data_IF_940645393988
#
_entry.id   IF_940645393988
#
_cell.length_a   1.000
_cell.length_b   1.000
_cell.length_c   1.000
_cell.angle_alpha   90.00
_cell.angle_beta   90.00
_cell.angle_gamma   90.00
#
_symmetry.space_group_name_H-M   'P 1'
#
loop_
_entity.id
_entity.type
_entity.pdbx_description
1 polymer ?
#
# COMPACT_ATOMS: atom_id res chain seq x y z
N UNK A 1 36.80 26.20 -12.20
CA UNK A 1 35.62 25.45 -11.37
C UNK A 1 35.73 24.25 -12.56
N UNK A 2 34.81 22.74 -12.18
CA UNK A 2 35.03 21.78 -12.55
C UNK A 2 33.45 21.88 -13.48
N UNK A 3 33.95 21.58 -14.41
CA UNK A 3 32.68 21.07 -15.57
C UNK A 3 32.80 19.53 -15.95
N UNK A 4 30.99 19.72 -15.96
CA UNK A 4 30.87 18.17 -16.14
C UNK A 4 30.69 18.76 -17.97
N UNK A 5 30.81 17.28 -18.37
CA UNK A 5 31.05 17.41 -19.67
C UNK A 5 30.28 15.98 -19.58
N UNK A 6 29.01 15.89 -20.59
CA UNK A 6 28.84 14.40 -20.96
C UNK A 6 29.75 13.82 -22.00
N UNK A 7 30.25 12.13 -22.31
CA UNK A 7 30.77 11.66 -23.10
C UNK A 7 30.48 10.63 -23.90
N UNK A 8 30.39 10.41 -25.59
CA UNK A 8 29.86 8.98 -25.66
C UNK A 8 30.26 7.80 -25.38
N UNK A 9 31.70 7.90 -24.67
CA UNK A 9 32.20 6.85 -23.96
C UNK A 9 32.05 6.81 -22.02
N UNK A 10 31.92 5.76 -21.44
CA UNK A 10 32.43 5.49 -20.41
C UNK A 10 33.48 5.89 -19.14
N UNK A 11 33.66 6.58 -18.32
CA UNK A 11 35.15 6.63 -17.81
C UNK A 11 34.49 6.24 -15.83
N UNK A 12 35.85 5.78 -15.59
CA UNK A 12 35.81 5.24 -14.02
C UNK A 12 35.82 6.51 -13.37
N UNK A 13 34.71 6.72 -12.31
CA UNK A 13 34.76 7.39 -12.09
C UNK A 13 34.67 7.13 -10.12
N UNK A 14 35.87 7.65 -9.16
CA UNK A 14 35.37 7.81 -7.95
C UNK A 14 34.67 8.27 -7.36
N UNK A 15 33.65 7.64 -6.79
CA UNK A 15 32.48 7.92 -5.66
C UNK A 15 32.87 9.01 -4.93
N UNK A 16 33.78 8.95 -4.04
CA UNK A 16 34.48 9.30 -3.04
C UNK A 16 35.80 10.67 -3.54
N UNK A 17 36.33 10.68 -3.67
CA UNK A 17 36.70 11.76 -4.43
C UNK A 17 36.43 12.80 -5.68
N UNK A 18 35.15 12.35 -6.22
CA UNK A 18 34.40 12.83 -7.42
C UNK A 18 35.42 13.52 -8.73
N UNK A 19 36.66 12.25 -8.73
CA UNK A 19 37.40 12.34 -10.10
C UNK A 19 37.63 11.42 -11.04
N UNK A 20 37.32 11.74 -12.07
CA UNK A 20 37.78 10.78 -13.05
C UNK A 20 39.23 10.59 -12.54
N UNK A 21 39.05 8.79 -12.69
CA UNK A 21 40.38 8.00 -12.61
C UNK A 21 40.82 7.37 -13.53
N UNK A 22 40.00 7.49 -14.65
CA UNK A 22 40.42 6.56 -15.72
C UNK A 22 39.32 6.96 -16.76
N UNK A 23 40.11 7.74 -17.84
CA UNK A 23 39.05 8.34 -19.35
C UNK A 23 39.27 7.13 -19.86
N UNK A 24 37.86 6.45 -20.64
CA UNK A 24 37.70 5.58 -21.70
C UNK A 24 38.35 4.04 -21.43
N UNK A 25 37.03 4.19 -20.02
CA UNK A 25 37.70 2.83 -19.59
C UNK A 25 37.28 1.56 -20.53
N UNK A 26 38.17 0.52 -20.98
CA UNK A 26 38.34 -0.56 -21.94
C UNK A 26 37.40 -1.74 -21.28
N UNK A 27 36.50 -1.27 -19.65
CA UNK A 27 36.26 -2.44 -19.06
C UNK A 27 34.71 -2.14 -19.72
N UNK A 28 33.64 -3.87 -19.58
CA UNK A 28 32.47 -3.25 -19.61
C UNK A 28 31.59 -2.90 -19.16
N UNK A 29 31.00 -1.60 -19.77
CA UNK A 29 30.16 -0.53 -18.77
C UNK A 29 29.58 -1.21 -17.87
N UNK A 30 29.20 -0.81 -16.06
CA UNK A 30 28.24 -1.66 -15.35
C UNK A 30 28.23 -0.24 -14.39
N UNK A 31 26.61 -0.48 -14.07
CA UNK A 31 25.82 0.51 -13.46
C UNK A 31 25.88 0.43 -12.07
N UNK A 32 26.91 -0.65 -11.27
CA UNK A 32 26.73 -0.98 -10.01
C UNK A 32 28.47 -0.73 -9.61
N UNK A 33 27.90 0.62 -8.39
CA UNK A 33 29.31 1.18 -7.25
C UNK A 33 29.95 -0.05 -6.84
N UNK A 34 31.35 -0.35 -6.85
CA UNK A 34 32.18 -0.72 -6.45
C UNK A 34 32.17 -2.37 -6.76
N UNK A 35 31.83 -2.77 -8.48
CA UNK A 35 32.21 -3.93 -8.85
C UNK A 35 33.37 -4.19 -9.34
N UNK A 36 33.69 -5.74 -8.40
CA UNK A 36 35.51 -6.61 -8.44
C UNK A 36 35.67 -5.86 -10.06
N UNK A 37 35.11 -5.76 -10.94
CA UNK A 37 35.53 -5.73 -12.59
C UNK A 37 36.43 -4.38 -12.39
N UNK A 38 36.43 -3.51 -11.79
CA UNK A 38 37.45 -2.30 -11.28
C UNK A 38 38.63 -2.26 -10.91
N UNK A 39 39.07 -3.91 -10.47
CA UNK A 39 40.18 -4.48 -9.70
C UNK A 39 41.06 -4.18 -11.08
N UNK A 40 40.59 -4.50 -12.51
CA UNK A 40 41.06 -4.71 -13.75
C UNK A 40 41.28 -3.33 -14.44
N UNK A 41 41.13 -2.13 -13.62
CA UNK A 41 41.52 -1.06 -14.80
C UNK A 41 42.83 -0.28 -14.23
N UNK A 42 43.04 0.25 -15.39
CA UNK A 42 44.52 0.45 -15.29
C UNK A 42 44.86 1.73 -14.58
N UNK A 43 43.88 2.50 -13.78
CA UNK A 43 44.11 3.12 -12.82
C UNK A 43 43.69 2.80 -11.31
N UNK A 44 43.81 0.92 -11.58
CA UNK A 44 44.26 0.40 -10.42
C UNK A 44 45.27 -0.45 -9.87
N UNK A 45 45.73 -0.46 -9.03
CA UNK A 45 46.94 -1.45 -8.86
C UNK A 45 46.99 -1.88 -6.96
N UNK A 46 46.95 -3.60 -7.43
CA UNK A 46 46.57 -4.11 -5.52
C UNK A 46 44.82 -3.50 -4.99
N UNK A 47 44.15 -3.51 -5.70
CA UNK A 47 42.56 -3.24 -5.88
C UNK A 47 42.73 -1.56 -5.22
N UNK A 48 44.13 -0.74 -5.11
CA UNK A 48 43.57 0.78 -5.07
C UNK A 48 43.81 1.45 -6.02
N UNK A 49 43.23 2.48 -6.27
CA UNK A 49 43.12 3.71 -7.23
C UNK A 49 44.48 4.43 -6.75
N UNK A 50 45.65 4.89 -8.20
CA UNK A 50 46.86 5.10 -8.04
C UNK A 50 46.42 6.52 -8.62
N UNK A 51 44.75 7.04 -8.53
CA UNK A 51 44.61 8.46 -9.57
C UNK A 51 43.99 9.25 -7.98
N UNK A 52 43.59 8.27 -7.40
CA UNK A 52 42.84 9.23 -6.14
C UNK A 52 43.57 9.51 -5.34
N UNK A 53 43.46 10.75 -4.38
CA UNK A 53 44.84 11.45 -3.66
C UNK A 53 44.52 10.36 -2.50
N UNK A 54 43.99 9.42 -1.90
CA UNK A 54 43.18 8.95 -0.63
C UNK A 54 43.82 7.22 -0.84
N UNK A 55 44.03 7.21 -2.03
CA UNK A 55 44.01 5.65 -2.93
C UNK A 55 42.79 4.87 -2.41
N UNK A 56 41.51 5.35 -2.79
CA UNK A 56 40.34 4.85 -2.75
C UNK A 56 40.23 3.31 -3.19
N UNK A 57 39.57 2.49 -2.56
CA UNK A 57 39.16 1.08 -2.79
C UNK A 57 38.33 0.83 -3.88
N UNK A 58 39.12 -0.27 -5.07
CA UNK A 58 38.06 -0.69 -6.35
C UNK A 58 36.15 -0.46 -6.16
N UNK A 59 35.76 -0.62 -4.90
CA UNK A 59 34.93 -0.77 -4.77
C UNK A 59 34.38 0.85 -4.59
N UNK A 60 35.08 1.69 -4.23
CA UNK A 60 34.65 3.09 -4.45
C UNK A 60 34.14 3.78 -5.81
N UNK A 61 34.34 2.81 -7.05
CA UNK A 61 34.37 3.57 -8.03
C UNK A 61 33.40 2.46 -9.15
N UNK A 62 32.84 3.65 -9.98
CA UNK A 62 31.74 3.23 -10.87
C UNK A 62 31.98 3.78 -12.18
N UNK A 63 31.36 3.51 -13.17
CA UNK A 63 31.24 3.69 -14.93
C UNK A 63 30.11 4.86 -15.23
N UNK A 64 30.95 6.06 -15.48
CA UNK A 64 29.90 7.05 -16.12
C UNK A 64 30.37 7.49 -17.49
N UNK A 65 29.37 8.35 -18.32
CA UNK A 65 29.99 9.23 -19.22
C UNK A 65 30.00 10.68 -19.03
N UNK A 66 30.24 10.94 -17.89
CA UNK A 66 31.11 12.29 -17.22
C UNK A 66 32.34 12.54 -17.76
N UNK A 67 32.79 13.59 -17.61
CA UNK A 67 34.36 14.12 -18.18
C UNK A 67 34.24 14.98 -16.77
N UNK A 68 35.53 15.55 -15.68
CA UNK A 68 35.14 16.06 -15.10
C UNK A 68 36.58 17.26 -15.29
N UNK A 69 36.18 18.37 -16.14
CA UNK A 69 37.58 19.03 -16.81
C UNK A 69 37.99 20.36 -15.74
N UNK A 70 38.89 20.22 -15.39
CA UNK A 70 38.97 21.81 -14.93
C UNK A 70 39.03 22.59 -15.26
N UNK A 71 38.66 23.59 -16.10
CA UNK A 71 38.62 25.16 -16.61
C UNK A 71 39.09 26.04 -15.93
N UNK A 72 40.16 27.04 -16.27
CA UNK A 72 40.46 28.06 -15.38
C UNK A 72 39.31 29.19 -16.10
N UNK A 73 38.11 29.43 -14.81
CA UNK A 73 37.65 30.30 -14.73
C UNK A 73 38.04 31.46 -14.49
N UNK A 74 38.22 32.44 -15.23
CA UNK A 74 38.09 34.18 -14.96
C UNK A 74 37.61 34.64 -13.83
N UNK A 75 37.71 35.18 -12.56
CA UNK A 75 37.21 35.76 -11.31
C UNK A 75 36.16 36.17 -11.78
N UNK A 76 35.86 37.44 -12.82
CA UNK A 76 35.20 38.06 -13.17
C UNK A 76 33.64 36.96 -14.05
N UNK A 77 34.34 35.88 -14.70
CA UNK A 77 33.21 34.45 -14.59
C UNK A 77 32.31 34.23 -13.45
N UNK A 78 33.09 33.75 -12.50
CA UNK A 78 32.91 33.00 -11.32
C UNK A 78 32.05 34.19 -10.24
N UNK A 79 32.31 34.97 -10.36
CA UNK A 79 31.41 36.31 -9.61
C UNK A 79 30.10 36.84 -10.20
N UNK A 80 30.11 36.78 -11.78
CA UNK A 80 28.78 36.98 -12.39
C UNK A 80 27.67 35.77 -12.34
N UNK A 81 28.33 34.62 -12.24
CA UNK A 81 27.95 32.75 -11.99
C UNK A 81 26.76 32.81 -10.28
N UNK A 82 27.64 34.02 -9.87
CA UNK A 82 27.06 33.44 -8.35
C UNK A 82 25.55 33.64 -8.43
N UNK A 83 25.18 35.06 -8.19
CA UNK A 83 23.84 35.67 -8.43
C UNK A 83 22.61 34.75 -8.91
N UNK A 84 22.53 34.07 -10.14
CA UNK A 84 22.20 32.86 -10.60
C UNK A 84 22.23 31.79 -9.94
N UNK A 85 23.42 30.72 -9.29
CA UNK A 85 23.09 30.14 -8.62
C UNK A 85 22.86 30.00 -7.38
N UNK A 86 22.85 31.36 -6.76
CA UNK A 86 22.25 31.70 -5.48
C UNK A 86 20.45 31.51 -5.75
N UNK A 87 20.01 32.50 -6.57
CA UNK A 87 18.91 32.67 -7.32
C UNK A 87 18.44 31.22 -7.70
N UNK A 88 18.65 30.09 -8.30
CA UNK A 88 18.32 28.55 -8.21
C UNK A 88 18.29 27.81 -7.46
N UNK A 89 19.50 27.71 -6.13
CA UNK A 89 19.55 27.11 -4.92
C UNK A 89 18.54 28.05 -3.94
N UNK A 90 17.95 29.40 -4.30
CA UNK A 90 16.68 29.86 -3.11
C UNK A 90 15.02 29.11 -3.92
N UNK A 91 15.28 29.19 -5.28
CA UNK A 91 13.91 28.22 -5.96
C UNK A 91 14.47 26.86 -5.67
N UNK A 92 15.04 26.27 -5.67
CA UNK A 92 15.21 24.48 -4.79
C UNK A 92 14.97 24.47 -3.50
N UNK A 93 15.04 25.19 -2.91
CA UNK A 93 14.96 25.30 -1.29
C UNK A 93 13.37 25.29 -1.25
N UNK A 94 12.64 26.50 -1.74
CA UNK A 94 11.12 26.60 -1.98
C UNK A 94 10.58 25.40 -2.56
N UNK A 95 10.58 25.01 -3.37
CA UNK A 95 10.32 23.79 -4.13
C UNK A 95 10.28 22.74 -3.07
N UNK A 96 11.31 22.39 -2.26
CA UNK A 96 11.71 21.12 -1.51
C UNK A 96 10.69 21.64 -0.39
N UNK A 97 10.77 22.90 0.48
CA UNK A 97 9.81 22.98 1.74
C UNK A 97 8.32 22.79 0.99
N UNK A 98 7.80 23.51 0.48
CA UNK A 98 6.63 23.15 -0.66
C UNK A 98 6.46 21.30 -0.35
N UNK A 99 7.49 20.81 -0.51
CA UNK A 99 7.21 18.97 -0.91
C UNK A 99 7.69 18.52 0.84
N UNK A 100 8.07 18.90 1.31
CA UNK A 100 8.16 18.37 2.98
C UNK A 100 7.07 18.60 3.40
N UNK A 101 6.16 20.18 3.26
CA UNK A 101 4.63 20.63 3.56
C UNK A 101 3.73 19.47 3.28
N UNK A 102 4.18 19.27 2.04
CA UNK A 102 2.99 18.09 1.33
C UNK A 102 3.13 16.96 1.76
N UNK A 103 4.14 16.45 2.08
CA UNK A 103 4.55 14.92 2.46
C UNK A 103 4.19 14.91 4.29
N UNK A 104 4.42 16.03 4.97
CA UNK A 104 3.92 15.98 6.27
C UNK A 104 2.57 16.19 6.44
N UNK A 105 1.91 16.72 5.45
CA UNK A 105 0.13 16.68 6.04
C UNK A 105 0.04 15.35 5.25
N UNK A 106 0.64 15.12 4.34
CA UNK A 106 -0.54 13.23 3.89
C UNK A 106 -0.14 12.60 5.04
N UNK A 107 1.18 12.40 5.61
CA UNK A 107 1.82 11.74 6.78
C UNK A 107 0.57 12.07 7.97
N UNK A 108 -0.03 13.45 8.35
CA UNK A 108 -0.70 13.56 9.31
C UNK A 108 -2.40 13.14 8.99
N UNK A 109 -2.75 13.10 7.72
CA UNK A 109 -3.81 12.53 7.45
C UNK A 109 -4.24 10.62 7.33
N UNK A 110 -2.66 10.31 7.35
CA UNK A 110 -2.87 9.10 7.41
C UNK A 110 -2.78 8.51 8.49
N UNK A 111 -2.53 9.22 9.66
CA UNK A 111 -2.13 8.49 10.91
C UNK A 111 -3.61 8.99 12.04
N UNK A 112 -4.30 10.28 11.18
CA UNK A 112 -5.70 10.77 11.63
C UNK A 112 -6.44 9.17 10.88
N UNK A 113 -6.59 8.55 9.63
CA UNK A 113 -7.04 7.22 9.68
C UNK A 113 -6.66 6.20 10.28
N UNK A 114 -5.94 5.93 10.43
CA UNK A 114 -5.47 4.78 10.73
C UNK A 114 -5.68 4.91 12.34
N UNK A 115 -5.79 5.73 12.86
CA UNK A 115 -6.77 6.12 14.68
C UNK A 115 -7.73 5.80 14.03
N UNK A 116 -8.95 6.22 13.67
CA UNK A 116 -10.30 6.09 13.10
C UNK A 116 -10.50 4.40 13.13
N UNK A 117 -9.76 3.90 12.10
CA UNK A 117 -9.34 2.47 12.22
C UNK A 117 -9.49 1.94 13.14
N UNK A 118 -8.62 2.35 14.23
CA UNK A 118 -8.28 1.46 14.91
C UNK A 118 -9.54 1.42 16.36
N UNK A 119 -9.84 2.48 16.41
CA UNK A 119 -11.25 2.90 17.09
C UNK A 119 -12.77 2.16 16.50
N UNK A 120 -13.05 2.17 15.16
CA UNK A 120 -14.00 1.49 14.66
C UNK A 120 -13.52 -0.31 14.85
N UNK A 121 -12.59 -0.93 15.10
CA UNK A 121 -12.25 -2.24 15.27
C UNK A 121 -12.19 -2.16 16.76
N UNK A 122 -11.83 -1.41 17.54
CA UNK A 122 -11.70 -1.49 19.20
C UNK A 122 -13.59 -1.78 19.20
N UNK A 123 -14.12 -0.49 19.05
CA UNK A 123 -15.62 -0.35 19.04
C UNK A 123 -16.67 -1.68 18.77
N UNK A 124 -15.48 -2.39 17.32
CA UNK A 124 -16.58 -3.91 16.69
C UNK A 124 -16.32 -5.19 18.36
N UNK A 125 -14.87 -4.78 18.83
CA UNK A 125 -14.63 -6.20 19.91
C UNK A 125 -15.77 -5.67 20.98
N UNK A 126 -15.82 -4.47 21.45
CA UNK A 126 -16.77 -4.53 22.56
C UNK A 126 -18.38 -4.40 22.05
N UNK A 127 -19.17 -4.70 20.84
CA UNK A 127 -20.19 -4.57 20.27
C UNK A 127 -20.32 -6.65 20.55
N UNK A 128 -18.95 -7.27 19.67
CA UNK A 128 -18.60 -8.56 19.97
C UNK A 128 -19.10 -9.19 21.16
N UNK A 129 -17.77 -8.54 22.17
CA UNK A 129 -18.06 -8.99 23.81
C UNK A 129 -19.32 -8.97 24.51
N UNK A 130 -20.28 -7.71 24.35
CA UNK A 130 -22.04 -7.41 24.73
C UNK A 130 -22.60 -8.37 24.16
N UNK A 131 -22.56 -8.72 23.37
CA UNK A 131 -23.84 -10.05 22.26
C UNK A 131 -23.11 -11.22 22.44
N UNK A 132 -21.93 -11.39 23.14
CA UNK A 132 -21.48 -12.86 23.77
C UNK A 132 -21.50 -13.50 25.04
N UNK A 133 -22.56 -12.76 25.61
CA UNK A 133 -23.19 -13.54 27.19
C UNK A 133 -22.59 -14.93 26.99
N UNK A 134 -21.29 -15.24 27.05
CA UNK A 134 -20.36 -16.53 26.89
C UNK A 134 -19.16 -16.23 26.39
N UNK A 135 -19.03 -15.63 25.79
CA UNK A 135 -17.37 -15.44 24.58
C UNK A 135 -16.64 -14.87 25.64
N UNK A 136 -15.53 -16.01 25.93
CA UNK A 136 -14.51 -14.60 27.18
C UNK A 136 -12.93 -14.65 26.56
N UNK A 137 -13.21 -13.47 25.21
CA UNK A 137 -12.32 -12.88 24.53
C UNK A 137 -11.04 -13.26 24.63
N UNK A 138 -10.78 -13.04 25.79
CA UNK A 138 -9.54 -13.48 26.51
C UNK A 138 -8.94 -15.35 26.31
N UNK A 139 -10.04 -15.69 26.54
CA UNK A 139 -9.83 -17.03 26.11
C UNK A 139 -9.87 -17.77 25.06
N UNK A 140 -10.97 -17.41 24.21
CA UNK A 140 -10.51 -17.57 22.41
C UNK A 140 -9.22 -17.01 22.06
N UNK A 141 -9.10 -15.74 22.40
CA UNK A 141 -7.53 -15.09 22.05
C UNK A 141 -6.16 -16.24 22.20
N UNK A 142 -6.14 -16.47 23.72
CA UNK A 142 -5.33 -17.62 24.37
C UNK A 142 -5.15 -18.83 23.56
N UNK A 143 -6.68 -19.29 23.37
CA UNK A 143 -7.13 -20.66 22.23
C UNK A 143 -6.03 -20.16 21.07
N UNK A 144 -6.38 -19.04 20.49
CA UNK A 144 -5.76 -18.59 19.30
C UNK A 144 -4.37 -18.95 19.10
N UNK A 145 -3.78 -18.18 20.29
CA UNK A 145 -2.14 -18.05 20.27
C UNK A 145 -1.86 -19.11 20.40
N UNK A 146 -2.77 -20.32 21.17
CA UNK A 146 -1.87 -21.52 21.65
C UNK A 146 -2.05 -22.40 20.53
N UNK A 147 -2.62 -22.35 19.59
CA UNK A 147 -3.12 -22.83 17.88
C UNK A 147 -1.62 -21.74 17.00
N UNK A 148 -1.61 -20.86 17.00
CA UNK A 148 -0.16 -20.20 16.28
C UNK A 148 0.99 -20.43 16.96
N UNK A 149 1.10 -21.37 18.69
CA UNK A 149 1.89 -21.42 18.39
C UNK A 149 2.88 -23.18 18.06
N UNK A 150 1.84 -23.83 17.98
CA UNK A 150 1.79 -24.95 17.56
C UNK A 150 2.32 -25.32 15.90
N UNK A 151 1.88 -24.14 15.14
CA UNK A 151 1.83 -24.43 14.17
C UNK A 151 3.67 -23.69 13.63
N UNK A 152 3.74 -22.56 14.76
CA UNK A 152 5.06 -22.35 14.86
C UNK A 152 6.19 -23.59 14.26
N UNK A 153 5.77 -24.61 15.38
CA UNK A 153 7.14 -25.59 15.32
C UNK A 153 6.92 -26.20 14.38
N UNK A 154 5.47 -26.38 13.51
CA UNK A 154 5.91 -26.46 11.85
C UNK A 154 6.88 -26.31 10.77
N UNK A 155 7.16 -24.84 11.18
CA UNK A 155 7.99 -23.49 10.48
C UNK A 155 9.66 -24.38 10.47
N UNK A 156 9.51 -23.68 9.28
CA UNK A 156 11.62 -24.64 9.07
C UNK A 156 12.11 -23.12 9.02
N UNK A 157 11.88 -22.02 8.24
CA UNK A 157 12.69 -21.10 8.32
C UNK A 157 12.81 -20.31 9.01
N UNK A 158 14.44 -19.84 10.05
CA UNK A 158 14.36 -19.61 11.06
C UNK A 158 14.04 -17.60 11.05
N UNK A 159 13.82 -17.35 10.33
CA UNK A 159 13.35 -15.76 9.63
C UNK A 159 12.00 -15.75 10.27
N UNK A 160 11.19 -16.35 9.38
CA UNK A 160 10.04 -16.41 9.85
C UNK A 160 9.27 -16.87 11.01
N UNK A 161 10.01 -17.98 11.09
CA UNK A 161 9.88 -18.22 12.89
C UNK A 161 10.25 -17.11 14.12
N UNK A 162 11.34 -16.22 13.85
CA UNK A 162 11.50 -14.97 14.29
C UNK A 162 10.02 -14.12 14.22
N UNK A 163 9.56 -13.83 13.09
CA UNK A 163 8.90 -13.04 13.08
C UNK A 163 7.18 -13.53 13.32
N UNK A 164 7.00 -14.46 13.06
CA UNK A 164 5.83 -14.99 13.97
C UNK A 164 5.70 -14.88 15.41
N UNK A 165 7.09 -15.35 16.04
CA UNK A 165 7.22 -15.48 18.07
C UNK A 165 7.40 -13.79 18.18
N UNK A 166 7.58 -12.85 17.12
CA UNK A 166 7.22 -11.57 17.96
C UNK A 166 5.95 -11.02 17.85
N UNK A 167 5.00 -11.87 16.46
CA UNK A 167 3.46 -11.54 16.42
C UNK A 167 2.94 -12.06 17.75
N UNK A 168 3.13 -13.32 17.83
CA UNK A 168 2.68 -14.72 19.09
C UNK A 168 2.80 -13.25 20.18
N UNK A 169 4.39 -12.95 20.66
CA UNK A 169 3.97 -12.09 21.51
C UNK A 169 3.32 -11.10 22.07
N UNK A 170 3.39 -9.84 20.92
CA UNK A 170 2.13 -9.05 21.01
C UNK A 170 0.89 -9.09 20.98
N UNK A 171 0.34 -10.26 20.74
CA UNK A 171 -0.93 -10.81 20.80
C UNK A 171 -0.97 -11.72 22.54
N UNK A 172 -0.08 -11.93 23.36
CA UNK A 172 0.21 -12.26 24.77
C UNK A 172 0.01 -10.82 25.22
N UNK A 173 0.36 -10.05 25.02
CA UNK A 173 0.53 -8.99 25.72
C UNK A 173 -0.98 -8.54 25.47
N UNK A 174 -1.87 -8.49 24.37
CA UNK A 174 -3.26 -8.06 24.65
C UNK A 174 -3.79 -8.85 25.08
N UNK A 175 -3.88 -10.36 24.99
CA UNK A 175 -4.71 -11.27 25.95
C UNK A 175 -4.24 -10.61 27.47
N UNK A 176 -3.11 -9.96 27.73
CA UNK A 176 -2.86 -10.10 29.41
C UNK A 176 -3.20 -8.83 29.48
N UNK A 177 -3.69 -7.94 28.60
CA UNK A 177 -4.37 -6.46 29.42
C UNK A 177 -5.49 -6.73 30.05
N UNK A 178 -5.63 -6.43 30.97
CA UNK A 178 -6.65 -6.51 32.55
C UNK A 178 -7.82 -5.51 32.01
N UNK A 179 -7.68 -4.58 30.49
CA UNK A 179 -8.53 -3.87 29.67
C UNK A 179 -9.90 -4.77 29.21
N UNK A 180 -9.53 -5.87 28.99
CA UNK A 180 -10.35 -6.92 28.09
C UNK A 180 -10.93 -7.99 29.27
N UNK A 181 -10.69 -8.02 30.57
CA UNK A 181 -10.87 -8.72 31.32
C UNK A 181 -12.31 -8.37 32.29
N UNK A 182 -13.66 -8.62 31.87
CA UNK A 182 -15.25 -8.43 32.26
C UNK A 182 -14.78 -9.26 33.72
N UNK A 183 -14.81 -9.05 34.81
CA UNK A 183 -15.15 -9.60 36.15
C UNK A 183 -16.48 -10.86 35.47
N UNK A 184 -16.50 -11.97 35.59
CA UNK A 184 -17.09 -12.87 35.20
C UNK A 184 -18.16 -12.40 37.02
N UNK A 185 -19.37 -11.94 36.03
CA UNK A 185 -20.56 -11.73 37.09
C UNK A 185 -21.05 -13.04 37.96
N UNK A 186 -20.60 -13.31 38.78
CA UNK A 186 -20.63 -14.97 39.66
C UNK A 186 -22.35 -14.57 39.91
N UNK A 187 -23.13 -15.19 38.59
CA UNK A 187 -24.64 -16.07 38.54
C UNK A 187 -24.52 -16.47 40.37
N UNK A 188 -24.23 -16.04 41.73
CA UNK A 188 -24.79 -16.63 42.42
C UNK A 188 -26.20 -16.32 42.61
N UNK A 189 -26.63 -17.78 42.44
CA UNK A 189 -28.21 -17.78 42.57
C UNK A 189 -28.78 -17.32 44.05
N UNK A 190 -29.69 -15.91 43.44
CA UNK A 190 -30.39 -15.73 45.03
C UNK A 190 -31.40 -15.83 44.82
N UNK A 191 -31.75 -16.91 45.74
CA UNK A 191 -33.00 -17.26 46.41
C UNK A 191 -33.42 -15.92 47.24
N UNK A 192 -34.95 -15.17 46.26
CA UNK A 192 -35.50 -14.33 46.99
C UNK A 192 -36.21 -14.37 48.30
N UNK A 193 -35.11 -13.95 48.79
CA UNK A 193 -35.72 -13.30 50.70
C UNK A 193 -35.75 -12.03 50.50
N UNK A 194 -36.29 -11.46 50.62
CA UNK A 194 -37.25 -9.56 50.56
C UNK A 194 -36.46 -9.53 52.17
N UNK A 195 -35.80 -7.92 52.01
CA UNK A 195 -35.31 -6.90 53.47
C UNK A 195 -35.30 -6.00 52.44
N UNK A 196 -35.61 -4.82 53.48
CA UNK A 196 -35.96 -3.82 53.63
C UNK A 196 -35.20 -2.99 53.80
N UNK A 197 -34.48 -1.90 53.18
CA UNK A 197 -34.08 -0.66 53.34
C UNK A 197 -32.82 -0.02 54.27
N UNK A 198 -31.97 0.63 53.82
CA UNK A 198 -31.44 1.60 54.03
C UNK A 198 -30.25 2.72 53.67
N UNK A 199 -30.36 3.71 53.46
CA UNK A 199 -29.61 4.74 52.99
C UNK A 199 -28.18 4.83 53.87
N UNK A 200 -27.21 4.89 52.91
CA UNK A 200 -26.13 5.97 53.52
C UNK A 200 -25.29 5.87 52.04
N UNK A 201 -24.82 7.30 51.64
CA UNK A 201 -23.86 8.06 50.75
C UNK A 201 -22.70 7.77 51.47
N UNK A 202 -21.84 7.89 50.48
CA UNK A 202 -20.34 8.12 50.19
C UNK A 202 -19.82 8.55 49.08
N UNK A 203 -19.43 9.94 48.12
CA UNK A 203 -19.33 10.14 47.29
C UNK A 203 -17.78 10.69 47.46
N UNK A 204 -16.68 9.56 46.43
CA UNK A 204 -15.67 10.38 46.05
C UNK A 204 -15.16 10.91 44.95
N UNK A 205 -14.96 12.39 44.59
CA UNK A 205 -14.58 12.25 43.40
C UNK A 205 -13.09 11.97 43.23
N UNK A 206 -12.39 12.12 42.02
CA UNK A 206 -10.55 12.06 41.62
C UNK A 206 -10.87 12.59 40.69
N UNK A 207 -10.55 14.16 40.71
CA UNK A 207 -10.04 14.86 39.66
C UNK A 207 -8.61 14.96 39.09
N UNK A 208 -8.26 14.49 38.00
CA UNK A 208 -7.26 14.65 37.11
C UNK A 208 -7.15 15.31 36.26
N UNK A 209 -6.46 16.54 36.47
CA UNK A 209 -6.24 17.71 35.30
C UNK A 209 -5.52 17.25 34.18
N UNK A 210 -5.64 17.34 32.95
CA UNK A 210 -4.87 17.60 32.10
C UNK A 210 -4.78 18.64 31.45
N UNK A 211 -4.31 19.89 31.55
CA UNK A 211 -3.82 20.63 30.99
C UNK A 211 -3.38 20.65 29.43
N UNK A 212 -3.59 21.09 28.39
CA UNK A 212 -3.47 20.96 27.29
C UNK A 212 -3.27 22.38 26.35
N UNK A 213 -1.97 23.28 26.38
CA UNK A 213 -1.72 24.72 26.16
C UNK A 213 -2.43 24.14 24.42
N UNK A 214 -2.98 25.67 24.19
CA UNK A 214 -2.33 26.30 23.12
C UNK A 214 -3.10 25.26 21.51
N UNK A 215 -3.86 25.71 21.11
CA UNK A 215 -4.69 25.39 19.58
C UNK A 215 -4.63 26.95 19.11
N UNK A 216 -3.51 27.19 18.50
CA UNK A 216 -4.01 28.47 17.25
C UNK A 216 -5.08 27.81 15.69
N UNK A 217 -6.28 28.29 15.37
CA UNK A 217 -6.70 28.42 14.72
C UNK A 217 -6.36 28.93 13.31
N UNK A 218 -5.93 28.37 12.43
CA UNK A 218 -5.78 28.53 10.95
C UNK A 218 -6.44 27.97 10.25
N UNK A 219 -7.44 28.82 9.16
CA UNK A 219 -8.11 28.44 8.44
C UNK A 219 -7.59 26.85 7.04
N UNK A 220 -8.39 26.37 7.16
CA UNK A 220 -8.66 25.07 5.97
C UNK A 220 -8.83 25.61 4.45
N UNK A 221 -8.62 24.66 3.54
CA UNK A 221 -9.03 25.01 1.85
C UNK A 221 -9.64 23.82 2.30
N UNK A 222 -10.32 23.15 0.92
CA UNK A 222 -11.03 22.47 0.78
C UNK A 222 -10.50 21.22 -0.31
N UNK A 223 -10.72 19.96 0.31
CA UNK A 223 -10.16 18.55 -0.06
C UNK A 223 -10.27 18.11 -1.40
N UNK A 224 -10.51 18.84 -2.61
CA UNK A 224 -11.03 18.12 -3.12
C UNK A 224 -9.97 18.24 -4.83
N UNK A 225 -8.78 18.19 -4.90
CA UNK A 225 -7.52 17.97 -5.47
C UNK A 225 -6.29 17.09 -5.54
N UNK A 226 -6.11 16.65 -3.87
CA UNK A 226 -5.25 16.05 -3.77
C UNK A 226 -4.88 14.26 -4.05
N UNK A 227 -5.83 13.20 -4.82
CA UNK A 227 -5.90 12.44 -5.02
C UNK A 227 -5.71 11.72 -6.51
N UNK A 228 -4.31 11.81 -6.85
CA UNK A 228 -3.54 11.29 -8.31
C UNK A 228 -2.41 11.29 -8.23
N UNK A 229 -1.94 10.96 -7.25
CA UNK A 229 -0.04 10.51 -7.33
C UNK A 229 0.30 9.44 -6.32
N UNK A 230 -0.57 8.30 -6.27
CA UNK A 230 0.50 7.61 -5.32
C UNK A 230 -0.10 6.02 -5.77
N UNK A 231 0.64 5.43 -6.84
CA UNK A 231 1.13 4.14 -7.60
C UNK A 231 2.33 3.91 -7.16
N UNK A 232 2.28 2.47 -6.62
CA UNK A 232 3.64 1.67 -6.31
C UNK A 232 3.94 1.30 -4.92
N UNK A 233 2.70 0.43 -4.34
CA UNK A 233 3.19 -0.09 -3.46
C UNK A 233 3.17 -1.39 -3.91
N UNK A 234 4.21 -2.46 -3.78
CA UNK A 234 4.70 -3.72 -3.59
C UNK A 234 3.64 -4.48 -3.72
N UNK A 235 3.40 -5.62 -4.59
CA UNK A 235 2.19 -6.49 -4.93
C UNK A 235 2.74 -7.71 -3.71
N UNK A 236 4.00 -7.80 -2.99
CA UNK A 236 3.91 -8.97 -2.24
C UNK A 236 3.57 -8.75 -1.18
N UNK A 237 3.47 -7.35 -0.32
CA UNK A 237 3.01 -7.01 1.19
C UNK A 237 1.36 -7.82 0.99
N UNK A 238 0.71 -7.52 -0.09
CA UNK A 238 -1.36 -7.68 -0.56
C UNK A 238 -1.13 -8.77 -0.37
N UNK A 239 -0.09 -9.65 -0.98
CA UNK A 239 -0.82 -11.26 -1.11
C UNK A 239 -0.47 -12.09 0.30
N UNK A 240 0.51 -11.46 0.94
CA UNK A 240 0.30 -11.87 2.63
C UNK A 240 -0.70 -12.06 3.64
N UNK A 241 -1.00 -10.86 3.17
CA UNK A 241 -2.73 -10.35 3.87
C UNK A 241 -4.30 -11.41 3.22
N UNK A 242 -4.32 -11.18 2.05
CA UNK A 242 -5.10 -12.54 1.74
C UNK A 242 -5.13 -13.32 2.13
N UNK A 243 -4.04 -14.32 2.29
CA UNK A 243 -3.44 -15.88 2.64
C UNK A 243 -4.33 -16.06 4.09
N UNK A 244 -3.96 -15.07 4.87
CA UNK A 244 -3.90 -15.22 6.49
C UNK A 244 -5.82 -14.68 6.73
N UNK A 245 -6.56 -14.06 5.88
CA UNK A 245 -7.77 -13.97 6.02
C UNK A 245 -8.32 -14.81 5.12
N UNK A 246 -8.51 -15.25 3.88
CA UNK A 246 -8.61 -16.49 3.74
C UNK A 246 -8.61 -17.97 4.22
N UNK A 247 -7.58 -18.10 5.19
CA UNK A 247 -7.48 -18.98 6.14
C UNK A 247 -8.51 -18.84 7.72
N UNK A 248 -8.40 -17.68 7.87
CA UNK A 248 -9.48 -17.89 8.98
C UNK A 248 -10.95 -17.56 8.61
N UNK A 249 -11.19 -17.19 7.50
CA UNK A 249 -12.61 -17.63 6.79
C UNK A 249 -12.68 -19.11 6.85
N UNK A 250 -12.20 -19.98 6.52
CA UNK A 250 -12.06 -21.15 5.32
C UNK A 250 -12.15 -22.21 6.87
N UNK A 251 -11.81 -21.63 8.17
CA UNK A 251 -11.91 -22.51 9.37
C UNK A 251 -13.43 -22.13 9.78
N UNK A 252 -14.28 -20.64 9.80
CA UNK A 252 -15.60 -20.96 9.82
C UNK A 252 -16.70 -20.92 9.01
N UNK A 253 -16.30 -21.65 7.86
CA UNK A 253 -16.66 -21.61 7.14
C UNK A 253 -18.32 -22.97 6.92
N UNK A 254 -18.01 -23.51 7.83
CA UNK A 254 -19.44 -24.32 8.06
C UNK A 254 -20.47 -24.39 9.11
N UNK A 255 -21.44 -23.23 8.43
CA UNK A 255 -22.78 -23.24 8.84
C UNK A 255 -23.94 -22.21 8.56
N UNK A 256 -23.33 -21.20 8.72
CA UNK A 256 -23.96 -20.37 9.28
C UNK A 256 -24.22 -18.62 7.97
N UNK A 257 -23.03 -18.72 7.09
CA UNK A 257 -22.90 -17.89 6.46
C UNK A 257 -23.59 -17.90 4.93
N UNK A 258 -24.19 -19.04 4.52
CA UNK A 258 -24.83 -19.57 3.14
C UNK A 258 -25.82 -18.80 2.86
N UNK A 259 -26.75 -18.48 3.56
CA UNK A 259 -28.77 -17.53 3.35
C UNK A 259 -27.76 -16.39 2.90
N UNK A 260 -27.17 -15.39 3.27
CA UNK A 260 -26.88 -14.23 2.84
C UNK A 260 -26.30 -14.00 1.93
N UNK A 261 -25.21 -14.89 0.91
CA UNK A 261 -25.11 -14.44 -0.21
C UNK A 261 -25.62 -14.33 -1.14
N UNK A 262 -27.26 -15.29 -1.28
CA UNK A 262 -28.29 -15.78 -2.21
C UNK A 262 -28.70 -14.40 -2.16
N UNK A 263 -29.03 -13.42 -1.35
CA UNK A 263 -29.62 -12.67 -1.17
C UNK A 263 -29.63 -11.92 -2.33
N UNK A 264 -28.37 -11.58 -3.12
CA UNK A 264 -28.22 -10.47 -3.91
C UNK A 264 -27.93 -11.23 -5.38
N UNK A 265 -27.83 -12.57 -5.58
CA UNK A 265 -28.15 -13.52 -6.87
C UNK A 265 -29.09 -13.30 -7.55
N UNK A 266 -30.57 -12.34 -7.08
CA UNK A 266 -31.75 -12.16 -7.77
C UNK A 266 -31.75 -10.85 -8.27
N UNK A 267 -30.88 -9.87 -7.88
CA UNK A 267 -30.73 -8.37 -8.45
C UNK A 267 -30.09 -8.43 -10.12
N UNK A 268 -30.49 -7.67 -10.49
CA UNK A 268 -29.77 -7.74 -11.74
C UNK A 268 -28.09 -6.88 -11.74
N UNK A 269 -27.42 -6.80 -12.77
CA UNK A 269 -26.48 -6.19 -12.54
C UNK A 269 -26.56 -4.68 -12.73
N UNK A 270 -27.44 -4.05 -12.72
CA UNK A 270 -27.48 -2.92 -12.79
C UNK A 270 -28.33 -2.20 -11.58
N UNK A 271 -28.99 -3.26 -11.25
CA UNK A 271 -29.47 -3.29 -9.36
C UNK A 271 -28.48 -3.25 -8.71
N UNK A 272 -27.39 -4.02 -8.32
CA UNK A 272 -26.11 -3.94 -8.21
C UNK A 272 -25.42 -3.02 -8.46
N UNK A 273 -25.12 -2.38 -9.49
CA UNK A 273 -24.73 -1.05 -9.72
C UNK A 273 -24.94 -0.03 -9.05
N UNK A 274 -26.26 0.29 -9.18
CA UNK A 274 -26.71 1.09 -8.32
C UNK A 274 -26.86 1.09 -6.72
N UNK A 275 -27.34 -0.13 -6.34
CA UNK A 275 -27.38 -0.38 -4.48
C UNK A 275 -25.49 -0.16 -4.76
N UNK A 276 -24.78 -0.16 -5.32
CA UNK A 276 -22.80 0.12 -4.95
C UNK A 276 -22.41 1.84 -4.59
N UNK A 277 -23.90 2.20 -5.44
CA UNK A 277 -22.93 3.88 -6.04
C UNK A 277 -23.91 4.25 -4.39
N UNK A 278 -24.84 3.91 -4.06
CA UNK A 278 -25.77 4.43 -2.99
C UNK A 278 -25.60 3.98 -1.03
N UNK A 279 -24.41 2.96 -1.72
CA UNK A 279 -23.76 2.93 -0.32
C UNK A 279 -22.56 2.18 -0.06
N UNK A 280 -21.47 3.22 0.07
CA UNK A 280 -20.48 2.64 0.90
C UNK A 280 -19.88 1.56 1.60
N UNK A 281 -20.95 0.98 2.80
CA UNK A 281 -20.83 0.30 3.63
C UNK A 281 -21.13 -1.01 3.34
N UNK A 282 -22.35 -1.34 2.34
CA UNK A 282 -22.67 -2.66 2.10
C UNK A 282 -22.12 -3.32 1.21
N UNK A 283 -21.10 -3.18 0.44
CA UNK A 283 -20.37 -3.73 -0.27
C UNK A 283 -19.84 -4.68 -0.72
N UNK A 284 -19.29 -5.53 0.07
CA UNK A 284 -18.74 -6.70 0.69
C UNK A 284 -19.20 -7.51 -0.35
N UNK A 285 -21.11 -7.91 0.02
CA UNK A 285 -21.43 -8.73 -0.54
C UNK A 285 -21.95 -8.38 -2.16
N UNK A 286 -22.23 -7.31 -2.31
CA UNK A 286 -22.15 -7.07 -3.65
C UNK A 286 -21.13 -6.97 -4.95
N UNK A 287 -19.75 -6.85 -4.33
CA UNK A 287 -18.56 -6.81 -5.20
C UNK A 287 -18.66 -8.34 -5.12
N UNK A 288 -18.69 -9.20 -4.19
CA UNK A 288 -18.14 -10.78 -4.14
C UNK A 288 -19.13 -10.80 -4.94
N UNK A 289 -20.61 -10.53 -5.53
CA UNK A 289 -21.65 -10.94 -6.70
C UNK A 289 -21.23 -10.71 -7.47
N UNK A 290 -20.74 -9.46 -7.82
CA UNK A 290 -20.18 -8.74 -8.86
C UNK A 290 -18.98 -9.14 -9.43
N UNK A 291 -17.95 -9.52 -8.66
CA UNK A 291 -16.73 -10.17 -8.96
C UNK A 291 -17.14 -12.21 -9.45
N UNK A 292 -17.99 -12.49 -8.88
CA UNK A 292 -18.41 -14.11 -9.45
C UNK A 292 -18.89 -13.47 -10.79
N UNK A 293 -19.51 -12.88 -11.12
CA UNK A 293 -20.32 -12.03 -12.47
C UNK A 293 -18.66 -11.99 -13.60
N UNK A 294 -17.69 -11.62 -12.95
CA UNK A 294 -16.97 -11.30 -14.06
C UNK A 294 -15.64 -12.45 -13.70
N UNK A 295 -15.87 -13.44 -13.03
CA UNK A 295 -14.96 -14.42 -12.94
C UNK A 295 -15.41 -15.38 -14.50
N UNK A 296 -16.45 -15.32 -14.78
CA UNK A 296 -16.09 -15.71 -16.33
C UNK A 296 -15.79 -15.26 -17.20
N UNK A 297 -15.34 -14.36 -17.25
CA UNK A 297 -14.33 -13.15 -17.80
C UNK A 297 -12.91 -13.13 -17.48
N UNK A 298 -11.84 -14.19 -16.73
CA UNK A 298 -10.97 -14.16 -16.44
C UNK A 298 -10.21 -13.16 -16.00
N UNK A 299 -10.51 -11.97 -15.04
CA UNK A 299 -10.30 -10.92 -14.74
C UNK A 299 -9.38 -11.35 -13.34
N UNK A 300 -9.72 -11.88 -12.64
CA UNK A 300 -9.59 -12.35 -11.15
C UNK A 300 -10.78 -11.44 -10.09
N UNK A 301 -10.08 -11.80 -9.08
CA UNK A 301 -10.60 -10.56 -7.66
C UNK A 301 -10.86 -9.38 -8.14
N UNK A 302 -11.42 -7.90 -8.38
CA UNK A 302 -11.22 -7.24 -8.63
C UNK A 302 -11.03 -6.45 -7.09
N UNK A 303 -10.19 -5.35 -6.97
CA UNK A 303 -10.48 -4.40 -5.95
C UNK A 303 -11.40 -3.40 -5.90
N UNK A 304 -11.92 -2.71 -5.09
CA UNK A 304 -13.00 -1.90 -4.51
C UNK A 304 -12.73 -0.62 -5.78
N UNK A 305 -11.39 -0.14 -6.28
CA UNK A 305 -11.49 1.42 -6.96
C UNK A 305 -11.68 0.50 -8.43
N UNK A 306 -11.17 -0.88 -8.84
CA UNK A 306 -11.55 -1.20 -10.45
C UNK A 306 -12.96 -1.76 -10.59
N UNK A 307 -13.74 -2.22 -9.37
CA UNK A 307 -15.14 -2.29 -9.43
C UNK A 307 -16.09 -0.98 -9.51
N UNK A 308 -15.51 -0.12 -8.72
CA UNK A 308 -15.97 1.48 -9.15
C UNK A 308 -15.73 1.82 -10.91
N UNK A 309 -14.51 1.22 -11.56
CA UNK A 309 -14.00 1.75 -12.54
C UNK A 309 -14.95 0.82 -13.81
N UNK A 310 -15.20 -0.30 -13.23
CA UNK A 310 -15.85 -1.56 -14.06
C UNK A 310 -17.47 -1.02 -14.20
N UNK A 311 -17.85 -0.52 -13.14
CA UNK A 311 -19.21 0.44 -13.21
C UNK A 311 -19.73 1.31 -14.10
N UNK A 312 -18.58 2.08 -13.76
CA UNK A 312 -18.36 3.15 -14.86
C UNK A 312 -18.21 3.03 -16.02
N UNK A 313 -17.76 1.97 -17.34
CA UNK A 313 -17.64 1.42 -18.09
C UNK A 313 -18.63 0.80 -18.14
N UNK A 314 -19.36 0.28 -17.95
CA UNK A 314 -20.50 -0.15 -17.77
C UNK A 314 -21.46 0.53 -17.90
N UNK A 315 -22.02 1.60 -17.00
CA UNK A 315 -23.05 2.51 -17.42
C UNK A 315 -22.60 3.42 -18.88
N UNK A 316 -21.53 3.40 -19.07
CA UNK A 316 -21.03 4.34 -20.70
C UNK A 316 -21.84 3.64 -21.60
N UNK A 317 -20.99 2.35 -21.69
CA UNK A 317 -21.74 0.94 -22.44
C UNK A 317 -22.95 1.00 -22.32
N UNK A 318 -23.62 0.76 -21.86
CA UNK A 318 -25.01 0.36 -21.69
C UNK A 318 -25.70 1.63 -22.46
N UNK A 319 -25.30 3.00 -22.55
CA UNK A 319 -26.06 3.76 -23.38
C UNK A 319 -25.68 3.15 -25.04
N UNK A 320 -24.62 2.17 -25.20
CA UNK A 320 -24.64 2.20 -26.77
C UNK A 320 -25.63 1.41 -27.24
N UNK A 321 -25.86 1.35 -28.85
CA UNK A 321 -26.37 0.13 -29.55
C UNK A 321 -25.50 -1.29 -29.74
N UNK A 322 -26.22 -2.31 -29.63
CA UNK A 322 -25.45 -3.35 -30.01
C UNK A 322 -24.16 -3.19 -31.15
N UNK A 323 -24.74 -3.22 -32.09
CA UNK A 323 -23.40 -2.76 -33.21
C UNK A 323 -22.27 -1.90 -32.66
N UNK A 324 -22.58 -1.13 -32.15
CA UNK A 324 -21.47 -0.01 -31.79
C UNK A 324 -20.78 -0.92 -30.29
N UNK A 325 -21.33 -1.68 -29.41
CA UNK A 325 -20.97 -2.78 -28.40
C UNK A 325 -19.61 -3.20 -29.18
N UNK A 326 -20.41 -4.17 -30.41
CA UNK A 326 -19.82 -5.38 -31.28
C UNK A 326 -18.47 -4.47 -31.65
N UNK A 327 -18.45 -3.29 -32.18
CA UNK A 327 -17.40 -2.85 -33.07
C UNK A 327 -16.18 -2.36 -31.63
N UNK A 328 -16.61 -1.81 -30.67
CA UNK A 328 -16.41 -1.35 -29.75
C UNK A 328 -15.47 -2.47 -29.05
N UNK A 329 -15.97 -3.18 -28.69
CA UNK A 329 -15.67 -4.68 -28.36
C UNK A 329 -14.17 -5.16 -29.27
N UNK A 330 -14.65 -5.39 -30.64
CA UNK A 330 -13.54 -6.08 -31.68
C UNK A 330 -12.86 -4.74 -31.90
N UNK A 331 -12.41 -3.62 -31.40
CA UNK A 331 -11.38 -2.22 -31.30
C UNK A 331 -10.69 -2.64 -30.44
N UNK A 332 -11.48 -3.10 -29.12
CA UNK A 332 -10.61 -3.07 -27.63
C UNK A 332 -9.61 -4.66 -27.67
N UNK A 333 -10.26 -5.30 -28.35
CA UNK A 333 -9.56 -6.47 -28.71
C UNK A 333 -8.44 -6.29 -29.27
N UNK A 334 -8.34 -5.85 -30.37
CA UNK A 334 -7.33 -5.04 -31.56
C UNK A 334 -5.98 -4.70 -30.50
N UNK A 335 -6.42 -3.67 -30.11
CA UNK A 335 -5.74 -2.78 -29.15
C UNK A 335 -4.94 -3.49 -27.64
N UNK A 336 -5.75 -4.52 -27.51
CA UNK A 336 -5.12 -5.15 -26.37
C UNK A 336 -4.06 -6.12 -26.97
N UNK A 337 -4.44 -6.43 -28.53
CA UNK A 337 -3.13 -7.78 -29.40
C UNK A 337 -2.06 -7.09 -29.61
N UNK A 338 -2.21 -6.00 -30.37
CA UNK A 338 -1.63 -4.69 -30.79
C UNK A 338 -0.47 -4.45 -29.76
N UNK A 339 -0.61 -4.40 -27.70
CA UNK A 339 -0.13 -4.03 -26.81
C UNK A 339 0.69 -5.49 -26.39
N UNK A 340 0.09 -6.41 -26.47
CA UNK A 340 1.00 -7.91 -26.16
C UNK A 340 2.38 -8.03 -27.43
N UNK A 341 1.49 -7.67 -28.17
CA UNK A 341 2.83 -8.49 -29.33
C UNK A 341 3.59 -7.80 -29.44
N UNK A 342 3.71 -6.50 -29.10
CA UNK A 342 4.99 -5.48 -29.52
C UNK A 342 6.28 -5.85 -28.31
N UNK A 343 6.61 -6.42 -27.46
CA UNK A 343 7.41 -6.48 -26.39
C UNK A 343 7.31 -8.31 -26.20
N UNK A 344 8.25 -9.32 -26.80
CA UNK A 344 7.86 -10.77 -26.62
C UNK A 344 8.72 -10.92 -25.57
N UNK A 345 9.67 -10.25 -25.09
CA UNK A 345 10.57 -10.16 -24.04
C UNK A 345 10.63 -9.34 -22.41
N UNK A 346 9.68 -8.47 -22.58
CA UNK A 346 9.24 -7.92 -21.11
C UNK A 346 7.61 -8.38 -20.85
N UNK A 347 7.72 -9.14 -19.37
CA UNK A 347 6.80 -9.39 -18.63
C UNK A 347 5.40 -9.03 -19.06
N UNK A 348 4.30 -9.70 -20.02
CA UNK A 348 2.93 -8.85 -20.76
C UNK A 348 2.07 -8.96 -19.57
N UNK A 349 2.04 -7.30 -19.34
CA UNK A 349 1.26 -6.75 -18.20
C UNK A 349 0.04 -5.95 -19.24
N UNK A 350 -1.02 -6.47 -19.84
CA UNK A 350 -2.34 -5.91 -20.33
C UNK A 350 -2.72 -4.90 -19.33
N UNK A 351 -3.04 -3.48 -19.57
CA UNK A 351 -3.06 -2.67 -18.58
C UNK A 351 -4.54 -3.09 -18.09
N UNK A 352 -4.69 -3.30 -17.09
CA UNK A 352 -6.12 -3.72 -16.28
C UNK A 352 -7.34 -2.73 -16.69
N UNK A 353 -7.03 -1.65 -16.57
CA UNK A 353 -7.88 -0.66 -17.54
C UNK A 353 -8.90 -1.29 -18.75
N UNK A 354 -8.33 -1.72 -19.66
CA UNK A 354 -8.36 -1.89 -21.07
C UNK A 354 -9.45 -4.23 -20.93
N UNK A 355 -9.00 -3.95 -19.84
CA UNK A 355 -9.79 -5.79 -19.25
C UNK A 355 -10.83 -5.17 -18.79
N UNK A 356 -11.03 -4.53 -17.76
CA UNK A 356 -12.25 -3.64 -17.18
C UNK A 356 -13.06 -3.14 -18.45
N UNK A 357 -12.71 -2.66 -19.24
CA UNK A 357 -13.79 -1.78 -20.82
C UNK A 357 -14.28 -3.10 -21.24
N UNK A 358 -13.08 -4.51 -21.01
CA UNK A 358 -13.54 -5.02 -22.29
C UNK A 358 -14.29 -6.06 -21.46
N UNK A 359 -14.43 -5.76 -20.25
CA UNK A 359 -15.59 -7.07 -19.52
C UNK A 359 -16.74 -6.00 -19.44
N UNK A 360 -16.79 -4.67 -19.18
CA UNK A 360 -18.06 -4.63 -19.22
C UNK A 360 -18.86 -4.53 -20.32
N UNK A 361 -18.31 -4.18 -21.54
CA UNK A 361 -18.81 -4.27 -22.83
C UNK A 361 -19.44 -5.97 -23.10
N UNK A 362 -18.82 -6.70 -22.73
CA UNK A 362 -19.14 -8.10 -22.49
C UNK A 362 -20.18 -8.29 -21.94
N UNK A 363 -20.48 -8.06 -20.41
CA UNK A 363 -21.82 -7.70 -19.87
C UNK A 363 -23.14 -6.94 -20.48
N UNK A 364 -22.41 -5.94 -21.01
CA UNK A 364 -23.74 -5.13 -21.80
C UNK A 364 -24.17 -6.08 -23.03
N UNK A 365 -23.86 -6.99 -23.53
CA UNK A 365 -23.89 -7.84 -24.98
C UNK A 365 -24.68 -8.82 -24.16
N UNK A 366 -24.18 -9.71 -23.26
CA UNK A 366 -24.84 -10.54 -22.64
C UNK A 366 -25.98 -10.28 -21.71
N UNK A 367 -26.53 -9.07 -21.50
CA UNK A 367 -27.61 -8.51 -21.36
C UNK A 367 -28.30 -8.09 -22.69
N UNK A 368 -28.14 -7.97 -23.83
CA UNK A 368 -29.05 -7.38 -24.94
C UNK A 368 -29.21 -8.51 -25.61
N UNK A 369 -28.96 -9.58 -25.19
CA UNK A 369 -29.18 -10.78 -26.15
C UNK A 369 -30.44 -11.68 -25.22
N UNK A 370 -30.71 -11.20 -23.65
CA UNK A 370 -31.70 -11.93 -22.60
C UNK A 370 -33.26 -10.86 -23.21
N UNK A 371 -33.08 -9.77 -24.06
CA UNK A 371 -34.27 -9.30 -24.17
C UNK A 371 -34.77 -8.95 -25.89
N UNK A 372 -33.78 -9.34 -26.53
CA UNK A 372 -34.03 -10.01 -27.73
C UNK A 372 -35.25 -11.16 -27.61
#
# INVERSE_FOLDING_TARGET
VNEIITTPYHNTICLQCNIVCHERCSLTETTQIGEHVFRHCTAMKNGRCTVCPDRCSCDMHYHDRRLIKCVPTTLKCAISSLPNKYSDAEKNKAACDIKCKTVQETKRLIEQLLQEQCNKVHDACIRVQSNCEGFNIAEELYTFINLLKNDLNKLRSPIVIHKATKFIEKLEILANDNSLMIPRRSHTNVTKKKIRTSKKRHQSQLTSTIQNDDLMIIDQPSVSTLITQIDHIPTEVLLFEDNLFNRIQSSQRQTSNISNSRKYTKYTTEQLIDITRQSMEKNILIAKELNRRCEAASIGYLSATQLLTLCEYYASCRLLRPDELTHLYSQLQLDIQQSTNSNASENFTTPVDKLLYLTAIKLCLEHADKYQ
#
